data_IF_187341744022
#
_entry.id   IF_187341744022
#
_cell.length_a   1.000
_cell.length_b   1.000
_cell.length_c   1.000
_cell.angle_alpha   90.00
_cell.angle_beta   90.00
_cell.angle_gamma   90.00
#
_symmetry.space_group_name_H-M   'P 1'
#
loop_
_entity.id
_entity.type
_entity.pdbx_description
1 polymer ?
#
# COMPACT_ATOMS: atom_id res chain seq x y z
N UNK A 1 13.00 -2.98 16.39
CA UNK A 1 12.41 -1.61 17.39
C UNK A 1 11.40 -0.54 16.27
N UNK A 2 10.41 -0.28 17.32
CA UNK A 2 9.43 0.53 16.58
C UNK A 2 9.63 1.68 16.43
N UNK A 3 9.14 2.42 15.64
CA UNK A 3 9.01 3.74 15.19
C UNK A 3 7.94 4.57 15.06
N UNK A 4 8.45 5.81 15.19
CA UNK A 4 7.27 6.61 15.58
C UNK A 4 6.85 7.34 13.60
N UNK A 5 5.68 7.42 13.32
CA UNK A 5 5.48 8.37 12.14
C UNK A 5 4.37 9.03 12.40
N UNK A 6 4.27 10.20 11.93
CA UNK A 6 3.21 11.12 11.35
C UNK A 6 2.74 10.91 10.50
N UNK A 7 1.05 10.33 10.19
CA UNK A 7 0.69 10.08 9.47
C UNK A 7 -0.19 11.51 8.51
N UNK A 8 -0.46 11.88 7.03
CA UNK A 8 -0.51 12.47 6.41
C UNK A 8 -2.55 12.90 6.69
N UNK A 9 -3.00 12.52 7.45
CA UNK A 9 -3.83 13.16 8.02
C UNK A 9 -3.80 13.61 9.33
N UNK A 10 -2.51 13.15 10.27
CA UNK A 10 -2.09 14.38 11.28
C UNK A 10 -1.90 13.32 13.00
N UNK A 11 -2.38 11.95 11.99
CA UNK A 11 -2.52 10.96 13.37
C UNK A 11 -0.92 10.65 13.20
N UNK A 12 -0.45 10.73 15.09
CA UNK A 12 1.13 10.18 15.33
C UNK A 12 0.66 8.10 15.80
N UNK A 13 1.56 7.57 15.03
CA UNK A 13 1.47 5.99 15.26
C UNK A 13 2.86 5.65 15.45
N UNK A 14 2.72 4.68 16.27
CA UNK A 14 3.82 4.22 17.12
C UNK A 14 3.99 2.12 15.91
N UNK A 15 4.62 2.20 15.31
CA UNK A 15 4.84 0.59 14.65
C UNK A 15 6.21 0.13 14.39
N UNK A 16 6.35 -0.96 14.89
CA UNK A 16 7.90 -1.70 13.75
C UNK A 16 7.96 -1.46 12.61
N UNK A 17 6.74 -1.82 11.66
CA UNK A 17 6.19 -1.65 10.26
C UNK A 17 5.14 -1.07 9.75
N UNK A 18 5.46 -0.06 9.15
CA UNK A 18 4.16 0.81 8.33
C UNK A 18 3.44 -0.12 7.54
N UNK A 19 3.79 -0.78 6.89
CA UNK A 19 3.64 -1.59 5.56
C UNK A 19 3.03 -3.14 5.93
N UNK A 20 3.82 -3.54 7.12
CA UNK A 20 2.70 -4.70 7.50
C UNK A 20 1.66 -3.85 8.24
N UNK A 21 1.98 -3.15 9.39
CA UNK A 21 0.38 -2.60 10.49
C UNK A 21 -0.59 -2.21 9.32
N UNK A 22 -0.52 -1.62 7.83
CA UNK A 22 -1.44 -1.58 6.98
C UNK A 22 -1.89 -2.72 6.44
N UNK A 23 -0.74 -3.76 5.88
CA UNK A 23 -1.76 -4.88 5.06
C UNK A 23 -2.22 -5.91 6.23
N UNK A 24 -1.98 -5.88 7.74
CA UNK A 24 -2.24 -6.72 8.65
C UNK A 24 -3.90 -5.99 9.07
N UNK A 25 -3.82 -4.79 8.97
CA UNK A 25 -5.45 -4.23 8.85
C UNK A 25 -5.21 -3.60 10.39
N UNK A 26 -4.16 -4.04 11.10
CA UNK A 26 -3.95 -2.44 12.24
C UNK A 26 -4.12 -1.22 12.00
N UNK A 27 -3.92 -0.78 11.19
CA UNK A 27 -3.50 0.39 10.34
C UNK A 27 -4.63 0.64 9.41
N UNK A 28 -5.97 1.83 9.26
CA UNK A 28 -6.23 1.65 7.85
C UNK A 28 -5.79 2.94 7.08
N UNK A 29 -5.60 2.79 5.96
CA UNK A 29 -4.97 4.07 5.36
C UNK A 29 -6.17 4.58 5.25
N UNK A 30 -5.73 6.19 5.11
CA UNK A 30 -6.58 7.39 4.49
C UNK A 30 -6.89 7.37 3.36
N UNK A 31 -8.57 7.65 3.13
CA UNK A 31 -9.26 6.80 1.52
C UNK A 31 -9.74 5.59 1.51
N UNK A 32 -8.70 4.71 1.99
CA UNK A 32 -9.12 3.37 2.02
C UNK A 32 -8.19 2.31 1.13
N UNK A 33 -8.56 1.47 1.08
CA UNK A 33 -7.71 0.58 0.14
C UNK A 33 -8.29 0.47 -1.11
N UNK A 34 -7.49 0.20 -2.38
CA UNK A 34 -8.20 0.54 -3.38
C UNK A 34 -8.42 -1.05 -3.89
N UNK A 35 -7.67 -2.21 -3.58
CA UNK A 35 -7.66 -3.37 -4.18
C UNK A 35 -7.06 -4.28 -3.29
N UNK A 36 -7.30 -5.53 -3.18
CA UNK A 36 -6.39 -6.28 -1.82
C UNK A 36 -6.67 -7.92 -2.89
N UNK A 37 -5.71 -8.28 -2.78
CA UNK A 37 -5.53 -9.74 -2.95
C UNK A 37 -5.16 -10.70 -2.00
N UNK A 38 -5.20 -12.25 -1.92
CA UNK A 38 -4.49 -13.08 -1.44
C UNK A 38 -3.01 -12.58 -0.32
N UNK A 39 -2.17 -12.04 -1.27
CA UNK A 39 -0.42 -11.40 -1.23
C UNK A 39 -0.58 -10.27 -1.50
N UNK A 40 -1.58 -9.66 -1.85
CA UNK A 40 -1.00 -7.81 -2.00
C UNK A 40 -2.09 -7.05 -1.37
N UNK A 41 -1.38 -6.04 -1.22
CA UNK A 41 -2.34 -4.37 -0.52
C UNK A 41 -2.24 -3.52 -1.30
N UNK A 42 -2.98 -2.66 -2.04
CA UNK A 42 -2.77 -1.38 -2.63
C UNK A 42 -3.19 -0.39 -1.98
N UNK A 43 -3.31 0.30 -1.98
CA UNK A 43 -3.47 1.42 -1.18
C UNK A 43 -3.30 2.75 -1.22
N UNK A 44 -3.23 4.17 -1.58
CA UNK A 44 -2.83 5.55 -1.78
C UNK A 44 -1.69 5.36 -0.71
N UNK A 45 -0.35 6.01 -0.31
CA UNK A 45 0.63 6.78 0.39
C UNK A 45 0.06 7.33 1.30
N UNK A 46 -0.18 6.95 2.55
CA UNK A 46 -0.36 7.60 3.93
C UNK A 46 0.44 8.48 4.68
N UNK A 47 1.33 8.27 4.07
CA UNK A 47 2.83 9.63 4.58
C UNK A 47 2.57 10.79 3.67
N UNK A 48 2.43 10.60 2.29
CA UNK A 48 2.86 11.85 1.60
C UNK A 48 1.66 11.21 0.25
N UNK A 49 0.22 12.29 0.74
CA UNK A 49 -1.34 11.55 -0.27
C UNK A 49 -0.95 12.56 -1.69
N UNK A 50 -0.21 11.94 -2.21
CA UNK A 50 0.03 12.83 -3.79
C UNK A 50 -1.05 11.51 -4.81
N UNK A 51 -1.90 12.48 -5.06
CA UNK A 51 -2.90 12.58 -6.24
C UNK A 51 -2.28 11.22 -7.39
N UNK A 52 -2.63 10.49 -6.87
CA UNK A 52 -2.22 9.24 -8.45
C UNK A 52 -0.60 8.11 -7.70
N UNK A 53 0.02 8.54 -6.99
CA UNK A 53 0.82 7.76 -6.27
C UNK A 53 -0.01 6.91 -5.55
N UNK A 54 0.16 5.54 -5.81
CA UNK A 54 -0.40 3.82 -5.24
C UNK A 54 0.73 3.34 -4.75
N UNK A 55 0.86 2.79 -3.74
CA UNK A 55 1.68 1.82 -2.88
C UNK A 55 0.74 0.21 -2.98
N UNK A 56 2.02 -0.39 -3.92
CA UNK A 56 1.52 -2.24 -4.00
C UNK A 56 2.46 -2.27 -2.44
N UNK A 57 1.59 -2.89 -1.80
CA UNK A 57 2.74 -3.66 -0.43
C UNK A 57 2.31 -5.31 -0.55
N UNK A 58 3.32 -6.32 -0.66
CA UNK A 58 2.84 -7.26 -0.38
C UNK A 58 2.51 -7.69 1.52
N UNK A 59 1.94 -8.34 1.18
CA UNK A 59 0.97 -8.78 2.93
C UNK A 59 2.40 -9.77 3.45
N UNK A 60 2.95 -10.93 2.57
CA UNK A 60 4.21 -11.02 3.54
C UNK A 60 5.67 -9.91 3.71
N UNK A 61 5.90 -9.73 4.74
CA UNK A 61 6.99 -9.48 4.77
C UNK A 61 8.06 -9.87 4.63
N UNK A 62 9.51 -9.06 3.61
CA UNK A 62 11.12 -9.08 3.01
C UNK A 62 11.50 -8.03 2.84
N UNK A 63 12.56 -8.45 3.12
CA UNK A 63 13.71 -6.72 2.94
C UNK A 63 14.26 -6.74 1.68
N UNK A 64 14.37 -7.86 0.82
CA UNK A 64 14.80 -7.85 -0.61
C UNK A 64 13.66 -7.96 -1.42
N UNK A 65 13.71 -7.56 -3.20
CA UNK A 65 13.45 -8.07 -3.64
C UNK A 65 13.35 -9.65 -4.67
N UNK A 66 14.56 -9.95 -3.76
CA UNK A 66 14.88 -11.11 -4.22
C UNK A 66 14.41 -12.26 -3.81
N UNK A 67 13.63 -11.60 -2.30
CA UNK A 67 13.24 -12.60 -1.63
C UNK A 67 11.11 -12.56 -2.36
N UNK A 68 11.21 -12.39 -3.38
CA UNK A 68 9.90 -11.96 -3.91
C UNK A 68 9.77 -13.55 -4.50
N UNK A 69 8.71 -14.82 -3.99
CA UNK A 69 8.83 -16.02 -5.18
C UNK A 69 8.07 -15.79 -6.18
N UNK A 70 8.28 -16.25 -7.49
CA UNK A 70 7.54 -16.45 -8.63
C UNK A 70 6.28 -16.76 -8.68
N UNK A 71 5.56 -17.40 -7.44
CA UNK A 71 4.12 -18.00 -7.40
C UNK A 71 3.32 -16.41 -7.38
N UNK A 72 4.28 -15.20 -6.56
CA UNK A 72 3.85 -13.80 -6.13
C UNK A 72 3.51 -13.21 -7.38
N UNK A 73 4.36 -13.46 -8.89
CA UNK A 73 4.47 -12.54 -10.16
C UNK A 73 3.27 -12.28 -10.60
N UNK A 74 1.86 -12.82 -10.56
CA UNK A 74 1.06 -13.04 -11.09
C UNK A 74 0.31 -11.82 -11.02
N UNK A 75 0.88 -10.88 -9.82
CA UNK A 75 -0.17 -9.59 -9.45
C UNK A 75 0.56 -8.51 -10.47
N UNK A 76 2.34 -8.88 -11.03
CA UNK A 76 2.67 -7.76 -12.15
C UNK A 76 1.96 -6.98 -13.72
N UNK A 77 1.53 -8.21 -14.23
CA UNK A 77 0.51 -7.87 -15.14
C UNK A 77 -0.69 -7.18 -14.92
N UNK A 78 -1.80 -7.59 -13.88
CA UNK A 78 -2.48 -7.32 -13.13
C UNK A 78 -2.31 -5.64 -12.56
N UNK A 79 -1.30 -5.41 -12.13
CA UNK A 79 -0.74 -3.68 -11.66
C UNK A 79 -0.64 -3.56 -13.07
N UNK A 80 -0.02 -3.59 -13.64
CA UNK A 80 0.14 -2.85 -15.09
C UNK A 80 -1.73 -2.06 -15.32
N UNK A 81 -2.54 -3.07 -15.25
CA UNK A 81 -4.14 -2.25 -15.83
C UNK A 81 -4.72 -1.17 -14.45
N UNK A 82 -3.92 -1.31 -13.21
CA UNK A 82 -4.35 -0.75 -12.24
C UNK A 82 -3.02 0.60 -12.07
N UNK A 83 -2.42 0.88 -12.78
CA UNK A 83 -1.50 1.78 -13.22
C UNK A 83 -1.64 2.77 -14.05
N UNK A 84 -2.94 2.59 -14.56
CA UNK A 84 -3.67 3.17 -16.08
C UNK A 84 -4.20 4.56 -15.55
N UNK A 85 -4.29 5.33 -16.15
CA UNK A 85 -4.42 6.45 -15.98
C UNK A 85 -6.17 6.70 -15.64
N UNK A 86 -6.63 5.79 -16.52
CA UNK A 86 -8.36 5.55 -16.23
C UNK A 86 -8.41 4.73 -14.41
N UNK A 87 -7.42 3.91 -13.94
CA UNK A 87 -7.62 3.65 -13.05
C UNK A 87 -7.06 4.46 -11.62
N UNK A 88 -6.53 5.14 -11.55
CA UNK A 88 -5.79 6.18 -11.05
C UNK A 88 -6.99 7.65 -10.52
N UNK A 89 -7.42 8.22 -11.62
CA UNK A 89 -8.29 8.97 -11.52
C UNK A 89 -9.82 8.54 -10.91
N UNK A 90 -10.15 7.19 -10.50
CA UNK A 90 -11.38 6.52 -10.16
C UNK A 90 -10.98 6.48 -8.62
N UNK A 91 -9.85 5.71 -8.37
CA UNK A 91 -9.76 5.40 -6.99
C UNK A 91 -8.75 6.67 -5.97
N UNK A 92 -8.16 7.47 -6.15
CA UNK A 92 -7.59 8.72 -5.44
C UNK A 92 -8.82 9.72 -5.44
N UNK A 93 -9.50 8.76 -4.30
CA UNK A 93 -10.28 9.91 -3.47
C UNK A 93 -9.50 10.70 -2.40
N UNK A 94 -9.47 12.07 -3.08
CA UNK A 94 -9.31 13.39 -2.14
C UNK A 94 -10.17 14.60 -2.83
N UNK A 95 -10.58 14.81 -1.70
CA UNK A 95 -11.17 16.21 -1.99
C UNK A 95 -10.44 16.86 -3.11
#
# INVERSE_FOLDING_TARGET
MPRHITLADGRAIEVECLSCALTSGLIKPTGGTIYESSNFHVHQDVAYPIKGLVILASKRHFYSMDELCPTDSDVLPRLTLMASPLFVRRYTKFP
#
